data_IF_296963610538
#
_entry.id   IF_296963610538
#
_cell.length_a   1.000
_cell.length_b   1.000
_cell.length_c   1.000
_cell.angle_alpha   90.00
_cell.angle_beta   90.00
_cell.angle_gamma   90.00
#
_symmetry.space_group_name_H-M   'P 1'
#
loop_
_entity.id
_entity.type
_entity.pdbx_description
1 polymer ?
#
# COMPACT_ATOMS: atom_id res chain seq x y z
N UNK A 1 15.75 -5.95 12.04
CA UNK A 1 15.98 -4.93 12.93
C UNK A 1 14.58 -4.38 12.24
N UNK A 2 13.74 -4.81 12.87
CA UNK A 2 12.17 -4.22 12.50
C UNK A 2 12.57 -3.03 13.22
N UNK A 3 12.02 -2.04 11.85
CA UNK A 3 11.45 -0.52 12.11
C UNK A 3 9.97 -0.44 11.40
N UNK A 4 8.83 -0.88 12.43
CA UNK A 4 7.24 -0.55 12.10
C UNK A 4 7.15 0.56 12.90
N UNK A 5 5.83 0.92 12.54
CA UNK A 5 4.73 1.62 13.28
C UNK A 5 4.68 0.42 14.65
N UNK A 6 4.14 1.42 15.55
CA UNK A 6 4.01 0.69 17.14
C UNK A 6 2.47 0.98 17.76
N UNK A 7 1.29 -0.17 17.73
CA UNK A 7 0.48 -0.22 17.90
C UNK A 7 0.21 0.19 20.02
N UNK A 8 -0.54 0.60 20.80
CA UNK A 8 -1.00 0.34 21.89
C UNK A 8 -1.92 -0.44 22.11
N UNK A 9 -2.21 -1.54 22.52
CA UNK A 9 -3.48 -1.85 23.30
C UNK A 9 -4.24 -1.59 24.21
N UNK A 10 -5.77 -2.22 24.19
CA UNK A 10 -6.57 -2.47 25.00
C UNK A 10 -7.90 -1.95 24.88
N UNK A 11 -8.59 -3.16 25.46
CA UNK A 11 -10.15 -3.13 25.64
C UNK A 11 -11.06 -4.62 25.76
N UNK A 12 -11.59 -4.44 26.74
CA UNK A 12 -11.75 -6.17 27.65
C UNK A 12 -13.05 -6.43 26.95
N UNK A 13 -13.39 -7.73 27.46
CA UNK A 13 -14.60 -8.62 26.57
C UNK A 13 -15.74 -8.10 28.02
N UNK A 14 -16.99 -8.19 27.47
CA UNK A 14 -18.14 -8.72 27.68
C UNK A 14 -19.23 -8.16 26.71
N UNK A 15 -19.91 -8.64 25.68
CA UNK A 15 -21.16 -8.77 25.06
C UNK A 15 -21.41 -9.34 23.66
N UNK A 16 -21.96 -10.66 23.97
CA UNK A 16 -21.97 -11.46 22.63
C UNK A 16 -23.35 -11.40 22.60
N UNK A 17 -24.13 -11.11 21.37
CA UNK A 17 -25.32 -11.88 20.86
C UNK A 17 -24.94 -13.05 19.63
N UNK A 18 -25.77 -13.70 19.38
CA UNK A 18 -26.23 -15.35 18.43
C UNK A 18 -25.54 -15.13 16.93
N UNK A 19 -25.28 -16.13 17.27
CA UNK A 19 -24.57 -16.78 15.56
C UNK A 19 -24.64 -15.77 14.57
N UNK A 20 -23.30 -15.47 13.69
CA UNK A 20 -23.58 -14.54 12.12
C UNK A 20 -23.80 -15.59 11.27
N UNK A 21 -24.28 -14.93 10.17
CA UNK A 21 -24.19 -15.75 8.69
C UNK A 21 -23.05 -15.99 8.96
N UNK A 22 -22.64 -17.36 7.86
CA UNK A 22 -21.14 -17.67 7.35
C UNK A 22 -20.16 -16.72 7.23
N UNK A 23 -19.00 -16.51 7.88
CA UNK A 23 -18.04 -15.52 7.78
C UNK A 23 -16.53 -16.25 6.49
N UNK A 24 -17.03 -17.40 5.92
CA UNK A 24 -16.07 -18.16 5.78
C UNK A 24 -15.40 -17.31 4.37
N UNK A 25 -15.73 -16.73 3.66
CA UNK A 25 -15.59 -16.12 2.44
C UNK A 25 -14.73 -14.86 2.92
N UNK A 26 -15.67 -14.00 4.00
CA UNK A 26 -14.92 -12.81 4.01
C UNK A 26 -13.56 -12.81 5.24
N UNK A 27 -13.13 -13.86 5.41
CA UNK A 27 -11.67 -14.14 6.23
C UNK A 27 -10.50 -14.13 5.26
N UNK A 28 -11.00 -14.63 4.20
CA UNK A 28 -9.85 -14.83 2.83
C UNK A 28 -9.27 -13.57 2.08
N UNK A 29 -10.95 -13.16 1.74
CA UNK A 29 -10.50 -11.73 1.25
C UNK A 29 -9.98 -10.49 1.77
N UNK A 30 -10.30 -10.45 2.45
CA UNK A 30 -9.88 -9.87 4.14
C UNK A 30 -8.05 -9.58 4.14
N UNK A 31 -7.83 -10.81 3.93
CA UNK A 31 -6.07 -11.55 4.22
C UNK A 31 -5.51 -11.06 2.85
N UNK A 32 -6.21 -11.61 1.83
CA UNK A 32 -5.47 -10.86 0.34
C UNK A 32 -5.04 -9.47 0.08
N UNK A 33 -6.32 -8.73 0.46
CA UNK A 33 -5.93 -7.00 1.08
C UNK A 33 -4.86 -6.52 1.53
N UNK A 34 -4.57 -7.15 2.79
CA UNK A 34 -3.57 -7.35 3.44
C UNK A 34 -2.32 -7.50 2.57
N UNK A 35 -2.25 -8.58 2.62
CA UNK A 35 -1.40 -9.21 1.88
C UNK A 35 -0.82 -8.06 0.78
N UNK A 36 -1.90 -8.07 -0.23
CA UNK A 36 -1.40 -6.78 -1.69
C UNK A 36 -0.68 -5.59 -1.38
N UNK A 37 -1.00 -4.92 -0.03
CA UNK A 37 -0.70 -3.72 0.45
C UNK A 37 0.86 -4.05 0.50
N UNK A 38 1.44 -5.11 2.12
CA UNK A 38 2.35 -5.10 2.26
C UNK A 38 3.33 -5.88 1.26
N UNK A 39 3.13 -6.65 0.10
CA UNK A 39 3.94 -6.47 -0.55
C UNK A 39 4.44 -5.93 -1.66
N UNK A 40 3.43 -5.43 -1.94
CA UNK A 40 3.58 -4.09 -2.72
C UNK A 40 4.65 -2.93 -2.28
N UNK A 41 4.47 -2.70 -0.77
CA UNK A 41 5.15 -2.05 0.17
C UNK A 41 6.60 -2.41 0.44
N UNK A 42 7.04 -3.56 0.24
CA UNK A 42 8.03 -4.11 0.09
C UNK A 42 8.76 -4.14 -1.19
N UNK A 43 8.01 -4.35 -2.22
CA UNK A 43 8.22 -4.32 -3.92
C UNK A 43 8.95 -2.27 -4.37
N UNK A 44 8.65 -1.55 -3.66
CA UNK A 44 9.16 -0.11 -3.61
C UNK A 44 9.80 0.25 -2.71
N UNK A 45 10.60 -0.61 -1.44
CA UNK A 45 11.65 -0.16 -0.88
C UNK A 45 12.76 -1.27 -1.54
N UNK A 46 14.09 -0.12 -1.55
CA UNK A 46 15.29 -0.48 -1.50
C UNK A 46 15.71 -2.51 -1.70
N UNK A 47 16.07 -2.82 -2.94
CA UNK A 47 15.72 -4.59 -2.99
C UNK A 47 17.00 -4.87 -1.83
N UNK A 48 16.38 -6.09 -1.07
CA UNK A 48 17.33 -6.61 -0.28
C UNK A 48 17.60 -7.93 -0.93
N UNK A 49 16.74 -8.43 -1.98
CA UNK A 49 17.14 -9.81 -2.32
C UNK A 49 15.23 -10.63 -2.36
N UNK A 50 15.11 -11.48 -2.27
CA UNK A 50 14.40 -12.16 -2.49
C UNK A 50 12.65 -11.95 -3.19
N UNK A 51 13.28 -10.98 -4.56
CA UNK A 51 12.09 -10.28 -4.88
C UNK A 51 11.18 -11.08 -5.84
N UNK A 52 11.96 -12.22 -6.81
CA UNK A 52 11.14 -13.30 -7.12
C UNK A 52 10.11 -13.90 -6.37
N UNK A 53 10.49 -14.37 -5.12
CA UNK A 53 9.32 -14.90 -4.38
C UNK A 53 9.04 -13.97 -3.59
N UNK A 54 8.64 -12.81 -3.92
CA UNK A 54 7.99 -11.49 -3.64
C UNK A 54 7.27 -11.34 -4.27
N UNK A 55 7.52 -11.22 -5.53
CA UNK A 55 6.63 -11.06 -6.57
C UNK A 55 5.41 -12.23 -6.97
N UNK A 56 6.29 -13.85 -6.52
CA UNK A 56 5.32 -14.83 -6.56
C UNK A 56 4.32 -14.46 -5.73
N UNK A 57 4.48 -14.30 -4.37
CA UNK A 57 3.74 -14.47 -3.48
C UNK A 57 2.61 -13.11 -3.75
N UNK A 58 2.77 -11.69 -4.47
CA UNK A 58 2.29 -10.72 -4.85
C UNK A 58 1.02 -11.34 -5.87
N UNK A 59 1.38 -12.26 -6.86
CA UNK A 59 0.71 -12.80 -7.88
C UNK A 59 -0.45 -13.61 -7.00
N UNK A 60 -0.08 -14.60 -5.78
CA UNK A 60 -1.14 -15.03 -5.42
C UNK A 60 -2.24 -14.50 -4.08
N UNK A 61 -1.83 -13.40 -3.56
CA UNK A 61 -2.51 -11.97 -3.22
C UNK A 61 -3.50 -11.39 -3.53
N UNK A 62 -2.71 -11.16 -5.19
CA UNK A 62 -3.92 -10.56 -6.35
C UNK A 62 -4.83 -11.38 -6.71
N UNK A 63 -4.50 -12.91 -6.55
CA UNK A 63 -5.45 -13.79 -7.67
C UNK A 63 -6.46 -13.69 -6.31
N UNK A 64 -6.45 -14.32 -5.01
CA UNK A 64 -7.21 -14.34 -3.86
C UNK A 64 -7.80 -12.95 -3.16
N UNK A 65 -7.96 -11.92 -4.08
CA UNK A 65 -8.18 -10.80 -4.24
C UNK A 65 -9.47 -11.13 -4.46
N UNK A 66 -10.37 -9.90 -3.69
CA UNK A 66 -12.26 -10.07 -4.27
C UNK A 66 -12.28 -10.08 -5.23
N UNK A 67 -11.81 -8.43 -6.02
CA UNK A 67 -11.89 -8.33 -7.05
C UNK A 67 -10.59 -8.49 -7.93
N UNK A 68 -9.96 -9.52 -8.35
CA UNK A 68 -8.91 -9.98 -8.96
C UNK A 68 -8.42 -9.18 -10.14
N UNK A 69 -7.10 -8.65 -10.56
CA UNK A 69 -6.81 -8.38 -11.76
C UNK A 69 -5.87 -8.98 -12.70
N UNK A 70 -5.44 -9.24 -13.96
CA UNK A 70 -4.97 -9.82 -14.45
C UNK A 70 -2.81 -9.75 -14.21
N UNK A 71 -2.11 -10.87 -14.00
CA UNK A 71 -1.19 -10.72 -13.45
C UNK A 71 -0.03 -10.32 -14.72
N UNK A 72 0.53 -9.29 -14.57
CA UNK A 72 1.21 -9.34 -15.36
C UNK A 72 2.66 -10.32 -15.51
N UNK A 73 3.70 -10.68 -16.23
CA UNK A 73 5.01 -11.10 -16.25
C UNK A 73 5.75 -10.38 -15.84
N UNK A 74 6.30 -10.41 -14.99
CA UNK A 74 7.69 -9.57 -14.61
C UNK A 74 8.73 -10.22 -14.37
N UNK A 75 9.73 -9.99 -15.21
CA UNK A 75 11.00 -10.11 -15.08
C UNK A 75 12.20 -9.67 -13.88
N UNK A 76 12.41 -10.66 -13.64
CA UNK A 76 13.45 -10.00 -12.29
C UNK A 76 14.99 -10.52 -13.12
N UNK A 77 15.90 -8.94 -12.61
CA UNK A 77 17.03 -8.99 -13.26
C UNK A 77 18.08 -9.29 -11.78
N UNK A 78 19.34 -10.21 -11.93
CA UNK A 78 19.86 -10.29 -10.52
C UNK A 78 19.94 -8.85 -9.91
N UNK A 79 19.58 -9.29 -8.37
CA UNK A 79 19.51 -8.68 -7.09
C UNK A 79 20.93 -7.51 -7.79
N UNK A 80 22.25 -7.09 -8.04
CA UNK A 80 23.10 -6.23 -8.06
C UNK A 80 22.48 -5.55 -9.56
N UNK A 81 21.51 -5.73 -10.40
CA UNK A 81 21.54 -5.17 -11.56
C UNK A 81 20.08 -4.10 -10.79
N UNK A 82 19.52 -5.05 -10.01
CA UNK A 82 18.47 -4.34 -9.92
C UNK A 82 18.39 -3.51 -8.30
N UNK A 83 19.15 -3.15 -7.58
CA UNK A 83 19.38 -2.40 -6.80
C UNK A 83 20.13 -1.06 -7.50
N UNK A 84 21.29 -1.31 -8.32
CA UNK A 84 21.50 -0.13 -9.52
C UNK A 84 20.18 0.30 -10.14
N UNK A 85 19.43 -0.67 -10.97
CA UNK A 85 18.03 -0.05 -11.14
C UNK A 85 17.76 1.29 -10.14
N UNK A 86 17.38 0.43 -8.94
CA UNK A 86 16.34 1.24 -7.94
C UNK A 86 16.85 2.21 -7.59
N UNK A 87 18.11 2.42 -7.39
CA UNK A 87 19.11 3.37 -7.01
C UNK A 87 18.95 4.56 -7.98
N UNK A 88 19.31 4.73 -9.28
CA UNK A 88 19.16 5.17 -10.34
C UNK A 88 17.47 5.69 -10.47
N UNK A 89 16.78 5.12 -10.67
CA UNK A 89 15.31 5.57 -10.41
C UNK A 89 14.67 6.26 -9.53
N UNK A 90 15.53 6.47 -8.35
CA UNK A 90 14.67 6.44 -7.16
C UNK A 90 15.65 7.43 -6.11
N UNK A 91 16.63 7.10 -6.18
CA UNK A 91 17.75 8.02 -5.15
C UNK A 91 18.15 9.18 -5.26
N UNK A 92 19.07 8.94 -6.43
CA UNK A 92 19.87 9.57 -7.09
C UNK A 92 21.13 9.62 -7.06
N UNK A 93 21.88 9.98 -8.17
CA UNK A 93 23.35 9.89 -7.58
C UNK A 93 23.83 11.52 -7.97
N UNK A 94 23.01 12.46 -8.13
CA UNK A 94 23.43 13.51 -8.80
C UNK A 94 22.51 14.42 -8.09
N UNK A 95 21.83 14.80 -7.01
CA UNK A 95 21.07 15.90 -6.62
C UNK A 95 19.27 15.72 -6.86
N UNK A 96 19.10 15.22 -7.42
CA UNK A 96 17.23 14.57 -8.10
C UNK A 96 17.27 13.54 -8.70
N UNK A 97 16.60 12.83 -8.07
CA UNK A 97 16.09 11.46 -8.37
C UNK A 97 15.41 11.30 -9.62
N UNK A 98 16.04 10.41 -10.21
CA UNK A 98 15.01 10.65 -12.04
C UNK A 98 13.71 10.27 -11.84
N UNK A 99 12.61 9.59 -10.83
CA UNK A 99 11.34 9.48 -10.38
C UNK A 99 11.57 9.24 -9.16
N UNK A 100 10.66 9.97 -8.28
CA UNK A 100 10.33 10.44 -7.25
C UNK A 100 9.49 9.51 -6.68
N UNK A 101 9.63 8.94 -5.37
CA UNK A 101 8.50 7.76 -4.84
C UNK A 101 7.41 8.39 -3.67
N UNK A 102 7.88 9.76 -3.45
CA UNK A 102 7.11 10.80 -3.06
C UNK A 102 5.74 11.58 -3.61
N UNK A 103 4.55 11.80 -3.05
CA UNK A 103 3.20 12.34 -3.01
C UNK A 103 3.66 13.80 -3.42
N UNK A 104 4.24 14.14 -2.63
CA UNK A 104 4.22 15.39 -2.68
C UNK A 104 5.17 15.87 -3.93
N UNK A 105 5.99 15.16 -4.40
CA UNK A 105 6.27 15.51 -5.99
C UNK A 105 5.53 15.28 -6.90
N UNK A 106 4.35 14.74 -6.70
CA UNK A 106 2.92 14.97 -7.71
C UNK A 106 1.96 16.06 -7.44
N UNK A 107 1.76 16.17 -6.16
CA UNK A 107 0.98 16.99 -5.64
C UNK A 107 1.04 18.42 -6.18
N UNK A 108 -0.12 19.31 -6.62
CA UNK A 108 -0.23 20.88 -6.50
C UNK A 108 0.10 21.41 -5.02
N UNK A 109 -0.12 20.47 -4.41
CA UNK A 109 0.49 21.33 -2.79
C UNK A 109 1.77 21.17 -2.86
N UNK A 110 1.69 22.24 -1.15
CA UNK A 110 3.49 22.16 -0.51
C UNK A 110 3.52 20.88 -0.06
N UNK A 111 4.92 20.33 0.01
CA UNK A 111 5.24 19.55 0.54
C UNK A 111 4.75 19.34 2.03
N UNK A 112 5.41 20.81 2.69
CA UNK A 112 4.69 20.76 4.41
C UNK A 112 3.07 20.02 4.80
N UNK A 113 2.42 20.63 3.73
CA UNK A 113 0.62 20.36 3.23
C UNK A 113 0.30 18.97 3.29
N UNK A 114 0.98 18.42 2.39
CA UNK A 114 0.78 16.94 2.42
C UNK A 114 1.40 15.70 3.33
N UNK A 115 2.45 16.55 3.85
CA UNK A 115 2.86 15.89 5.03
C UNK A 115 2.48 16.10 6.46
N UNK A 116 1.35 17.61 6.65
CA UNK A 116 0.77 17.49 7.97
C UNK A 116 -0.49 16.61 7.82
N UNK A 117 -1.19 16.96 6.43
CA UNK A 117 -2.41 16.02 6.55
C UNK A 117 -2.16 14.79 6.22
N UNK A 118 -1.01 13.98 5.93
CA UNK A 118 -1.04 12.59 5.71
C UNK A 118 -0.62 11.86 7.46
N UNK A 119 0.74 13.04 7.85
CA UNK A 119 0.90 12.80 9.20
C UNK A 119 -0.50 12.65 10.47
N UNK A 120 -1.25 13.53 10.07
CA UNK A 120 -3.16 13.42 11.01
C UNK A 120 -3.31 12.76 10.54
N UNK A 121 -3.34 11.91 9.18
CA UNK A 121 -3.99 10.68 9.08
C UNK A 121 -3.56 9.38 9.80
N UNK A 122 -2.58 9.15 9.81
CA UNK A 122 -1.74 8.35 10.82
C UNK A 122 -1.83 8.47 12.26
N UNK A 123 -1.89 9.29 12.57
CA UNK A 123 -1.70 9.75 13.91
C UNK A 123 -3.31 9.51 14.87
N UNK A 124 -4.66 9.58 13.63
CA UNK A 124 -5.97 9.39 13.59
C UNK A 124 -6.15 7.59 14.22
N UNK A 125 -5.56 6.70 13.35
CA UNK A 125 -5.87 5.73 13.41
C UNK A 125 -4.51 4.85 14.50
N UNK A 126 -3.74 6.08 15.45
CA UNK A 126 -2.97 5.27 16.12
C UNK A 126 -1.14 5.12 15.92
N UNK A 127 -1.04 5.52 14.48
CA UNK A 127 0.27 5.58 14.07
C UNK A 127 0.80 6.46 14.40
N UNK A 128 2.35 6.49 14.95
CA UNK A 128 2.92 7.30 15.18
C UNK A 128 3.74 7.61 14.21
N UNK A 129 4.28 8.73 13.60
CA UNK A 129 5.32 8.87 12.68
C UNK A 129 6.21 9.64 13.10
N UNK A 130 7.31 8.60 13.73
CA UNK A 130 8.72 9.35 14.28
C UNK A 130 9.72 9.42 13.05
N UNK A 131 10.02 10.96 12.46
CA UNK A 131 11.52 10.58 11.21
C UNK A 131 12.32 10.39 12.53
N UNK A 132 12.62 9.63 13.88
CA UNK A 132 14.24 9.35 14.23
C UNK A 132 14.38 8.02 14.02
N UNK A 133 12.96 7.65 14.38
CA UNK A 133 13.37 6.03 14.20
C UNK A 133 13.02 5.68 12.43
N UNK A 134 12.42 6.36 11.74
CA UNK A 134 11.63 5.87 10.35
C UNK A 134 12.53 6.69 8.99
N UNK A 135 12.85 5.77 8.74
CA UNK A 135 14.07 6.25 7.56
C UNK A 135 13.58 6.93 6.49
N UNK A 136 12.13 6.70 5.65
CA UNK A 136 11.44 7.22 5.00
C UNK A 136 10.77 8.34 5.47
N UNK A 137 10.18 9.31 4.67
CA UNK A 137 9.54 10.76 5.11
C UNK A 137 7.75 10.32 4.73
N UNK A 138 7.29 10.55 5.33
CA UNK A 138 5.76 10.11 5.73
C UNK A 138 4.96 9.98 4.43
N UNK A 139 5.28 10.77 3.34
CA UNK A 139 4.36 10.50 1.98
C UNK A 139 5.30 9.49 1.31
N UNK A 140 6.19 8.82 1.66
CA UNK A 140 6.65 7.67 0.45
C UNK A 140 5.98 6.89 0.26
N UNK A 141 5.76 6.15 -0.97
CA UNK A 141 5.23 5.45 -1.40
C UNK A 141 4.70 4.09 -0.27
N UNK A 142 5.78 3.76 -0.40
CA UNK A 142 5.95 2.08 0.63
C UNK A 142 5.30 2.78 2.12
N UNK A 143 5.48 3.63 2.68
CA UNK A 143 4.78 3.94 4.11
C UNK A 143 2.83 4.10 3.82
N UNK A 144 2.53 5.21 2.53
CA UNK A 144 1.08 5.13 2.47
C UNK A 144 0.66 3.63 2.48
N UNK A 145 1.66 2.73 1.66
CA UNK A 145 0.78 1.43 1.23
C UNK A 145 1.15 0.59 2.56
N UNK A 146 1.81 0.39 3.90
CA UNK A 146 2.15 0.06 4.75
C UNK A 146 0.99 0.71 5.41
N UNK A 147 0.32 1.85 5.60
CA UNK A 147 -1.10 2.74 6.16
C UNK A 147 -1.81 2.01 5.92
N UNK A 148 -2.37 1.32 3.99
CA UNK A 148 -3.36 0.39 3.90
C UNK A 148 -3.34 -0.52 4.30
N UNK A 149 -2.22 -1.50 4.48
CA UNK A 149 -2.28 -3.04 4.55
C UNK A 149 -2.16 -2.61 6.29
N UNK A 150 -2.04 -1.37 7.18
CA UNK A 150 -2.59 -1.77 8.79
C UNK A 150 -4.05 -1.26 8.64
N UNK A 151 -4.34 -0.42 8.42
CA UNK A 151 -6.34 -0.49 8.49
C UNK A 151 -6.69 -1.41 7.33
N UNK A 152 -6.05 -2.36 6.10
CA UNK A 152 -6.79 -3.28 5.83
C UNK A 152 -6.60 -4.59 6.99
N UNK A 153 -5.70 -4.71 7.92
CA UNK A 153 -5.49 -5.61 8.73
C UNK A 153 -6.47 -5.80 10.30
N UNK A 154 -6.49 -3.84 10.71
CA UNK A 154 -7.55 -3.48 11.30
C UNK A 154 -8.98 -4.28 11.26
N UNK A 155 -9.32 -3.93 9.96
CA UNK A 155 -10.47 -4.14 9.13
C UNK A 155 -10.79 -5.88 9.52
N UNK A 156 -9.61 -6.44 8.81
CA UNK A 156 -9.76 -8.46 9.26
C UNK A 156 -10.13 -8.60 10.37
N UNK A 157 -9.69 -7.95 11.47
CA UNK A 157 -9.75 -8.05 13.14
C UNK A 157 -11.16 -7.71 14.10
N UNK A 158 -11.50 -6.79 12.92
CA UNK A 158 -12.97 -6.55 13.24
C UNK A 158 -14.44 -7.92 13.33
N UNK A 159 -14.34 -8.04 14.61
CA UNK A 159 -16.06 -8.47 14.45
C UNK A 159 -17.35 -8.42 14.46
N UNK A 160 -17.42 -6.74 14.61
CA UNK A 160 -18.41 -6.06 14.38
C UNK A 160 -18.14 -5.08 13.36
N UNK A 161 -19.41 -3.63 13.00
CA UNK A 161 -19.29 -3.36 11.85
C UNK A 161 -17.98 -2.35 11.20
N UNK A 162 -17.18 -2.92 10.01
CA UNK A 162 -16.30 -2.62 9.43
C UNK A 162 -16.78 -1.21 8.61
N UNK A 163 -17.88 -0.49 8.87
CA UNK A 163 -17.99 0.43 7.90
C UNK A 163 -17.33 1.40 8.15
N UNK A 164 -17.02 2.32 9.17
CA UNK A 164 -16.03 3.14 9.66
C UNK A 164 -15.10 3.08 8.40
N UNK A 165 -13.97 1.69 8.86
CA UNK A 165 -12.97 1.31 8.75
C UNK A 165 -12.52 1.22 6.93
N UNK A 166 -13.99 0.32 6.28
CA UNK A 166 -13.85 0.35 4.97
C UNK A 166 -13.75 1.80 4.19
N UNK A 167 -14.40 2.97 4.97
CA UNK A 167 -14.51 4.03 4.56
C UNK A 167 -13.61 4.89 4.39
N UNK A 168 -12.28 4.68 5.46
CA UNK A 168 -10.78 5.16 5.73
C UNK A 168 -10.38 4.82 4.73
N UNK A 169 -10.39 3.43 4.44
CA UNK A 169 -9.46 3.02 3.16
C UNK A 169 -9.86 3.67 1.88
N UNK A 170 -11.06 3.49 1.59
CA UNK A 170 -11.50 4.08 0.79
C UNK A 170 -11.17 5.73 0.30
N UNK A 171 -11.43 6.40 1.41
CA UNK A 171 -10.57 7.90 1.20
C UNK A 171 -9.17 7.50 0.93
N UNK A 172 -8.49 7.05 2.11
CA UNK A 172 -7.26 7.13 1.69
C UNK A 172 -6.88 7.06 0.45
N UNK A 173 -7.35 5.99 -0.10
CA UNK A 173 -7.00 5.66 -1.69
C UNK A 173 -7.58 6.97 -2.34
N UNK A 174 -8.40 7.11 -2.96
CA UNK A 174 -9.42 8.26 -3.26
C UNK A 174 -8.40 9.87 -3.12
N UNK A 175 -8.25 10.02 -1.90
CA UNK A 175 -7.24 11.11 -1.99
C UNK A 175 -5.71 11.41 -1.76
N UNK A 176 -4.75 9.91 -1.71
CA UNK A 176 -3.55 10.09 -1.58
C UNK A 176 -3.50 9.29 -2.87
N UNK A 177 -3.20 7.80 -2.55
CA UNK A 177 -2.64 6.53 -3.63
C UNK A 177 -3.15 6.69 -5.10
N UNK A 178 -4.21 6.58 -5.53
CA UNK A 178 -4.94 7.10 -6.47
C UNK A 178 -4.45 8.36 -7.46
N UNK A 179 -4.18 9.62 -6.61
CA UNK A 179 -4.43 10.82 -7.11
C UNK A 179 -3.36 11.21 -7.56
N UNK A 180 -1.73 10.18 -7.96
CA UNK A 180 -0.61 10.21 -8.31
C UNK A 180 0.63 9.13 -8.25
N UNK A 181 -0.45 7.77 -8.29
CA UNK A 181 0.28 6.62 -9.12
C UNK A 181 0.03 6.30 -10.17
N UNK A 182 -0.92 7.14 -10.85
CA UNK A 182 -1.29 6.72 -12.50
C UNK A 182 -0.02 7.72 -13.04
N UNK A 183 0.44 8.94 -12.62
CA UNK A 183 1.60 9.59 -13.05
C UNK A 183 2.76 9.29 -12.77
N UNK A 184 3.01 8.68 -11.61
CA UNK A 184 4.20 7.38 -11.72
C UNK A 184 4.45 6.90 -12.04
N UNK A 185 3.69 5.75 -12.41
CA UNK A 185 3.63 4.85 -13.51
C UNK A 185 3.98 5.17 -15.12
N UNK A 186 3.17 6.18 -15.71
CA UNK A 186 3.49 6.77 -16.61
C UNK A 186 4.89 7.08 -16.84
N UNK A 187 5.16 7.71 -16.01
CA UNK A 187 6.82 8.60 -16.11
C UNK A 187 7.57 7.13 -15.65
N UNK A 188 7.40 6.20 -15.47
CA UNK A 188 8.36 4.71 -14.70
C UNK A 188 8.69 4.33 -16.36
N UNK A 189 6.91 3.94 -17.11
CA UNK A 189 6.80 3.39 -18.44
C UNK A 189 7.97 4.17 -19.24
N UNK A 190 7.49 5.55 -19.22
CA UNK A 190 8.87 6.44 -19.95
C UNK A 190 10.46 6.51 -20.06
N UNK A 191 10.52 6.05 -18.97
CA UNK A 191 11.61 5.90 -18.45
C UNK A 191 12.92 5.14 -18.84
N UNK A 192 13.74 4.92 -19.50
CA UNK A 192 14.49 4.15 -19.62
C UNK A 192 15.46 2.84 -18.63
N UNK A 193 15.03 1.44 -18.97
CA UNK A 193 15.25 0.75 -18.06
C UNK A 193 14.33 0.65 -16.51
N UNK A 194 13.43 1.48 -16.74
CA UNK A 194 12.69 0.91 -15.56
C UNK A 194 12.27 -0.11 -15.11
N UNK A 195 12.25 -1.41 -15.84
CA UNK A 195 11.97 -2.31 -15.68
C UNK A 195 12.57 -3.13 -14.61
N UNK A 196 12.16 -4.10 -13.30
CA UNK A 196 11.16 -3.95 -13.59
C UNK A 196 9.98 -3.34 -13.02
N UNK A 197 10.66 -2.06 -12.57
CA UNK A 197 9.56 -0.94 -11.59
C UNK A 197 8.25 -0.24 -12.53
N UNK A 198 8.53 -0.11 -13.55
CA UNK A 198 7.08 -0.14 -14.53
C UNK A 198 6.26 -1.00 -14.48
N UNK A 199 6.73 -2.36 -14.93
CA UNK A 199 5.22 -3.43 -15.01
C UNK A 199 4.87 -2.91 -12.88
N UNK A 200 5.68 -2.94 -12.15
CA UNK A 200 5.31 -3.27 -10.68
C UNK A 200 4.23 -1.85 -10.65
N UNK A 201 4.79 -0.93 -10.87
CA UNK A 201 3.65 0.59 -10.68
C UNK A 201 2.31 0.40 -11.46
N UNK A 202 3.13 -0.31 -12.82
CA UNK A 202 1.02 -0.43 -14.20
C UNK A 202 0.20 -1.24 -12.75
N UNK A 203 0.62 -2.02 -12.66
CA UNK A 203 0.23 -3.75 -11.96
C UNK A 203 -0.75 -2.72 -10.38
N UNK A 204 0.30 -2.21 -9.97
CA UNK A 204 0.11 -1.51 -8.45
C UNK A 204 -1.25 -0.60 -8.86
N UNK A 205 -1.43 0.08 -9.80
CA UNK A 205 -2.47 0.92 -9.95
C UNK A 205 -3.79 0.01 -10.24
N UNK A 206 -3.60 -0.64 -10.87
CA UNK A 206 -4.75 -2.25 -11.57
C UNK A 206 -5.12 -2.47 -10.29
N UNK A 207 -4.53 -2.88 -9.77
CA UNK A 207 -4.64 -3.26 -8.15
C UNK A 207 -5.65 -2.40 -7.13
N UNK A 208 -4.71 -1.11 -6.97
CA UNK A 208 -5.15 -0.04 -6.47
C UNK A 208 -6.82 0.45 -6.93
N UNK A 209 -6.99 0.73 -8.16
CA UNK A 209 -8.42 0.88 -9.03
C UNK A 209 -9.52 -0.49 -8.19
N UNK A 210 -9.31 -2.06 -8.59
CA UNK A 210 -9.83 -2.85 -8.36
C UNK A 210 -9.91 -2.89 -6.63
N UNK A 211 -9.39 -2.92 -6.18
CA UNK A 211 -9.73 -2.95 -4.40
C UNK A 211 -10.46 -1.51 -4.15
N UNK A 212 -10.30 0.15 -4.36
CA UNK A 212 -11.86 0.79 -4.45
C UNK A 212 -12.81 0.54 -4.86
N UNK A 213 -13.15 -0.35 -6.45
CA UNK A 213 -14.31 -0.74 -6.95
C UNK A 213 -14.95 -1.56 -5.63
N UNK A 214 -14.12 -2.95 -5.27
CA UNK A 214 -14.91 -3.51 -4.51
C UNK A 214 -14.88 -2.67 -2.43
N UNK A 215 -14.27 -1.43 -2.14
CA UNK A 215 -14.80 -1.02 -0.75
C UNK A 215 -15.90 -0.06 -1.66
N UNK A 216 -16.03 0.35 -2.48
CA UNK A 216 -17.46 0.93 -2.84
C UNK A 216 -18.71 0.36 -2.66
N UNK A 217 -18.21 -0.94 -3.06
CA UNK A 217 -19.78 -2.25 -3.43
C UNK A 217 -19.48 -2.69 -1.73
N UNK A 218 -18.43 -3.18 -1.08
CA UNK A 218 -18.48 -3.47 0.72
C UNK A 218 -19.43 -2.17 1.60
N UNK A 219 -18.73 -1.42 1.18
CA UNK A 219 -20.03 0.07 1.92
C UNK A 219 -20.78 0.33 1.55
N UNK A 220 -21.33 -0.15 0.56
CA UNK A 220 -23.06 0.03 -0.09
C UNK A 220 -24.11 -1.41 0.25
N UNK A 221 -23.18 -2.02 0.60
CA UNK A 221 -23.63 -2.92 1.27
C UNK A 221 -24.21 -3.19 3.08
N UNK A 222 -23.36 -2.44 3.18
CA UNK A 222 -23.44 -2.17 4.92
C UNK A 222 -24.08 -0.73 4.74
N UNK A 223 -24.99 0.20 4.25
CA UNK A 223 -25.96 1.02 4.21
C UNK A 223 -26.95 0.61 3.84
#
# INVERSE_FOLDING_TARGET
MENGMTVERGLCAEDRPSAPPSLAGVSADRAARCDLYRLFAQAFRHPSGGMEELVAELRLAVADHPNPVPSPIIAMPPLAELSQRYTQLFEASNGRSAISLHESDFASKTRATVWEDIVRFYEHFGLNYNGQSIRLWPDHLALELECMHYLAFLESGMRADAGPLLRAERDFLDRRLLTWTPELAQRLKDAPQAEPYAALAAWLCDCLRADRAWLEQAIAEIN
#
